data_IF_066974202901
#
_entry.id   IF_066974202901
#
_cell.length_a   1.000
_cell.length_b   1.000
_cell.length_c   1.000
_cell.angle_alpha   90.00
_cell.angle_beta   90.00
_cell.angle_gamma   90.00
#
_symmetry.space_group_name_H-M   'P 1'
#
loop_
_entity.id
_entity.type
_entity.pdbx_description
1 polymer ?
#
# COMPACT_ATOMS: atom_id res chain seq x y z
N UNK A 1 -21.63 20.89 10.34
CA UNK A 1 -20.78 20.54 11.61
C UNK A 1 -19.35 19.91 11.28
N UNK A 2 -18.09 20.29 11.41
CA UNK A 2 -17.24 20.10 10.95
C UNK A 2 -16.72 18.52 11.52
N UNK A 3 -16.35 17.68 11.36
CA UNK A 3 -15.55 16.51 11.63
C UNK A 3 -15.00 17.08 13.29
N UNK A 4 -13.61 17.56 12.84
CA UNK A 4 -13.26 18.05 13.69
C UNK A 4 -13.73 18.16 14.72
N UNK A 5 -15.07 19.88 14.65
CA UNK A 5 -15.65 19.82 15.58
C UNK A 5 -16.33 18.98 16.77
N UNK A 6 -17.04 18.02 16.23
CA UNK A 6 -17.62 16.95 16.61
C UNK A 6 -16.59 16.00 17.33
N UNK A 7 -15.59 15.24 16.43
CA UNK A 7 -14.42 14.75 17.55
C UNK A 7 -14.47 15.50 18.47
N UNK A 8 -13.61 16.43 18.44
CA UNK A 8 -13.38 17.56 19.94
C UNK A 8 -14.42 17.40 20.66
N UNK A 9 -15.86 17.91 20.74
CA UNK A 9 -16.75 17.32 21.47
C UNK A 9 -17.05 16.07 22.12
N UNK A 10 -17.13 15.38 21.46
CA UNK A 10 -17.53 13.87 21.66
C UNK A 10 -16.68 12.55 22.46
N UNK A 11 -15.44 13.22 21.80
CA UNK A 11 -14.37 11.98 21.72
C UNK A 11 -12.97 12.38 23.21
N UNK A 12 -13.40 12.77 24.05
CA UNK A 12 -12.72 13.26 25.41
C UNK A 12 -12.32 12.63 26.24
N UNK A 13 -12.38 11.24 26.26
CA UNK A 13 -11.62 10.46 27.40
C UNK A 13 -11.23 9.31 26.81
N UNK A 14 -10.44 7.97 26.99
CA UNK A 14 -10.04 7.42 26.97
C UNK A 14 -9.44 7.09 25.32
N UNK A 15 -9.39 5.67 25.12
CA UNK A 15 -8.65 5.72 23.46
C UNK A 15 -9.19 6.69 22.36
N UNK A 16 -10.52 7.34 23.29
CA UNK A 16 -11.42 8.66 21.98
C UNK A 16 -10.08 9.61 22.12
N UNK A 17 -9.47 9.95 23.00
CA UNK A 17 -9.24 11.50 23.18
C UNK A 17 -7.64 11.24 22.66
N UNK A 18 -7.03 10.08 22.53
CA UNK A 18 -6.18 9.77 22.00
C UNK A 18 -6.03 10.11 20.08
N UNK A 19 -7.67 9.64 19.63
CA UNK A 19 -7.31 10.06 18.14
C UNK A 19 -7.23 11.85 18.44
N UNK A 20 -7.73 12.63 18.75
CA UNK A 20 -7.18 13.99 18.87
C UNK A 20 -5.96 14.80 19.38
N UNK A 21 -5.60 13.70 20.50
CA UNK A 21 -4.14 14.05 20.82
C UNK A 21 -3.39 13.54 19.55
N UNK A 22 -3.33 12.50 18.98
CA UNK A 22 -2.19 12.46 17.97
C UNK A 22 -2.58 13.59 16.39
N UNK A 23 -3.63 13.31 16.13
CA UNK A 23 -4.20 14.57 15.13
C UNK A 23 -3.24 15.59 15.63
N UNK A 24 -3.46 16.62 17.03
CA UNK A 24 -3.19 17.44 17.37
C UNK A 24 -1.43 17.62 17.17
N UNK A 25 -1.30 17.06 17.61
CA UNK A 25 0.10 16.57 17.47
C UNK A 25 0.94 16.80 16.87
N UNK A 26 0.48 15.58 15.92
CA UNK A 26 1.06 15.59 14.05
C UNK A 26 1.49 16.95 13.35
N UNK A 27 -0.27 17.83 13.62
CA UNK A 27 0.07 19.13 13.03
C UNK A 27 0.78 19.76 13.97
N UNK A 28 1.29 19.90 15.13
CA UNK A 28 2.38 20.88 15.78
C UNK A 28 3.53 20.62 15.30
N UNK A 29 3.88 19.26 15.32
CA UNK A 29 5.20 18.54 14.52
C UNK A 29 5.53 19.25 13.06
N UNK A 30 4.71 18.75 12.22
CA UNK A 30 4.43 19.23 11.28
C UNK A 30 4.80 21.05 11.17
N UNK A 31 4.34 21.61 12.06
CA UNK A 31 4.06 23.36 12.49
C UNK A 31 5.57 24.05 12.28
N UNK A 32 5.56 22.87 13.72
CA UNK A 32 7.62 22.96 14.03
C UNK A 32 8.58 22.80 13.36
N UNK A 33 8.34 22.52 11.95
CA UNK A 33 9.36 21.82 10.64
C UNK A 33 9.62 20.40 11.20
N UNK A 34 8.75 19.88 11.62
CA UNK A 34 9.25 18.08 11.74
C UNK A 34 8.90 17.79 10.71
N UNK A 35 10.17 16.48 10.68
CA UNK A 35 10.22 15.65 8.94
C UNK A 35 9.49 14.47 10.05
N UNK A 36 8.75 13.32 9.33
CA UNK A 36 7.51 12.44 10.02
C UNK A 36 7.99 10.82 9.13
N UNK A 37 8.40 10.13 10.05
CA UNK A 37 8.08 8.81 9.40
C UNK A 37 7.04 8.30 9.75
N UNK A 38 6.15 7.51 8.51
CA UNK A 38 5.17 6.49 9.00
C UNK A 38 6.03 5.08 8.65
N UNK A 39 4.94 4.64 9.68
CA UNK A 39 5.64 2.98 9.95
C UNK A 39 4.12 2.19 9.36
N UNK A 40 4.06 1.32 9.00
CA UNK A 40 2.85 0.20 8.03
C UNK A 40 2.93 -1.13 8.45
N UNK A 41 1.73 -1.45 9.33
CA UNK A 41 2.27 -3.18 9.30
C UNK A 41 0.98 -3.83 8.53
N UNK A 42 1.15 -5.08 8.65
CA UNK A 42 0.33 -5.82 7.83
C UNK A 42 -0.07 -5.74 6.68
N UNK A 43 -1.17 -5.56 6.06
CA UNK A 43 -1.95 -5.52 4.46
C UNK A 43 -2.65 -3.71 4.45
N UNK A 44 -1.95 -2.79 5.10
CA UNK A 44 -2.74 -1.72 4.99
C UNK A 44 -3.16 -1.51 3.30
N UNK A 45 -2.18 -1.70 2.44
CA UNK A 45 -2.83 -1.14 1.20
C UNK A 45 -3.90 -1.68 0.80
N UNK A 46 -3.95 -2.90 0.64
CA UNK A 46 -4.95 -3.78 0.84
C UNK A 46 -6.57 -3.25 1.18
N UNK A 47 -6.26 -2.74 2.63
CA UNK A 47 -7.68 -1.42 3.63
C UNK A 47 -7.01 -0.37 2.80
N UNK A 48 -6.58 -0.20 1.73
CA UNK A 48 -6.98 1.39 0.89
C UNK A 48 -6.32 2.48 2.12
N UNK A 49 -5.28 1.86 2.51
CA UNK A 49 -4.84 3.13 3.57
C UNK A 49 -3.75 4.55 2.34
N UNK A 50 -3.41 3.82 0.95
CA UNK A 50 -3.20 4.39 0.01
C UNK A 50 -3.79 5.46 -0.30
N UNK A 51 -4.80 5.94 -0.04
CA UNK A 51 -6.11 7.03 -0.73
C UNK A 51 -5.64 8.23 0.41
N UNK A 52 -5.33 7.85 1.76
CA UNK A 52 -5.05 9.14 2.70
C UNK A 52 -3.26 9.41 2.58
N UNK A 53 -2.54 8.11 2.49
CA UNK A 53 -1.33 8.34 2.95
C UNK A 53 -0.66 9.13 1.39
N UNK A 54 -1.35 8.76 0.36
CA UNK A 54 -1.13 9.47 -0.99
C UNK A 54 -0.97 11.02 -0.95
N UNK A 55 -2.30 11.73 -0.23
CA UNK A 55 -2.40 12.84 -0.53
C UNK A 55 -1.27 13.16 1.01
N UNK A 56 -0.91 12.81 1.95
CA UNK A 56 -0.41 12.89 3.04
C UNK A 56 1.31 13.18 2.26
N UNK A 57 2.07 12.19 1.26
CA UNK A 57 2.31 12.36 0.45
C UNK A 57 2.61 13.53 -0.54
N UNK A 58 1.75 13.79 -1.19
CA UNK A 58 1.98 14.55 -2.71
C UNK A 58 2.07 16.34 -1.81
N UNK A 59 1.48 16.48 -0.35
CA UNK A 59 1.78 17.40 0.61
C UNK A 59 2.34 18.09 1.29
N UNK A 60 3.93 16.63 0.67
CA UNK A 60 5.19 17.14 1.59
C UNK A 60 4.62 16.74 3.20
N UNK A 61 4.04 15.70 3.94
CA UNK A 61 3.68 15.72 5.30
C UNK A 61 4.39 14.50 5.80
N UNK A 62 4.97 14.13 4.72
CA UNK A 62 5.87 12.52 4.53
C UNK A 62 6.98 12.65 4.09
N UNK A 63 7.99 12.12 5.39
CA UNK A 63 9.66 12.65 4.77
C UNK A 63 9.83 10.76 4.81
N UNK A 64 9.51 9.88 4.94
CA UNK A 64 10.21 8.19 5.24
C UNK A 64 9.34 7.53 5.56
N UNK A 65 9.22 6.43 4.61
CA UNK A 65 8.33 5.37 5.18
C UNK A 65 8.90 3.75 5.62
N UNK A 66 8.66 2.99 6.86
CA UNK A 66 8.83 1.78 7.02
C UNK A 66 7.55 1.08 6.79
N UNK A 67 7.81 -0.37 5.92
CA UNK A 67 6.71 -0.98 5.82
C UNK A 67 6.98 -2.27 5.52
N UNK A 68 5.99 -3.60 5.43
CA UNK A 68 5.75 -4.69 4.86
C UNK A 68 6.31 -4.70 3.65
N UNK A 69 6.67 -5.91 2.89
CA UNK A 69 6.79 -5.96 1.47
C UNK A 69 5.70 -5.88 0.74
N UNK A 70 4.15 -6.55 1.55
CA UNK A 70 2.96 -6.68 1.45
C UNK A 70 2.40 -5.14 1.05
N UNK A 71 3.06 -4.19 1.36
CA UNK A 71 2.37 -3.06 1.28
C UNK A 71 2.96 -1.94 0.00
N UNK A 72 4.12 -2.33 -0.30
CA UNK A 72 4.62 -1.90 -1.48
C UNK A 72 3.71 -2.56 -3.04
N UNK A 73 3.78 -3.75 -2.68
CA UNK A 73 3.18 -4.52 -3.93
C UNK A 73 1.72 -4.47 -4.09
N UNK A 74 1.11 -4.86 -2.70
CA UNK A 74 -0.75 -4.48 -2.75
C UNK A 74 -1.15 -3.22 -2.97
N UNK A 75 -0.44 -1.90 -3.16
CA UNK A 75 -0.93 -0.79 -3.49
C UNK A 75 -0.46 -0.76 -4.94
N UNK A 76 0.43 -1.51 -5.62
CA UNK A 76 -0.08 -1.75 -6.87
C UNK A 76 -0.94 -2.46 -7.56
N UNK A 77 -0.97 -3.63 -6.96
CA UNK A 77 -2.14 -4.88 -7.20
C UNK A 77 -3.10 -3.90 -7.03
N UNK A 78 -3.68 -3.22 -6.50
CA UNK A 78 -4.76 -2.02 -5.75
C UNK A 78 -5.14 -1.33 -6.97
N UNK A 79 -3.75 -0.94 -7.65
CA UNK A 79 -4.19 0.28 -9.01
C UNK A 79 -3.77 -0.34 -10.19
N UNK A 80 -3.51 -1.57 -10.14
CA UNK A 80 -3.69 -2.32 -11.51
C UNK A 80 -5.14 -3.60 -11.57
N UNK A 81 -5.80 -3.75 -10.48
CA UNK A 81 -6.51 -5.15 -10.56
C UNK A 81 -7.43 -4.83 -9.52
N UNK A 82 -7.68 -3.61 -9.16
CA UNK A 82 -8.95 -3.30 -7.93
C UNK A 82 -10.48 -4.29 -8.21
N UNK A 83 -10.91 -3.75 -10.14
CA UNK A 83 -11.89 -4.09 -10.13
C UNK A 83 -12.36 -5.99 -10.17
N UNK A 84 -11.07 -6.34 -10.11
CA UNK A 84 -11.37 -8.06 -9.85
C UNK A 84 -11.40 -8.56 -8.43
N UNK A 85 -10.94 -7.35 -7.32
CA UNK A 85 -11.44 -7.80 -6.23
C UNK A 85 -12.52 -7.85 -5.63
N UNK A 86 -12.62 -9.29 -4.73
CA UNK A 86 -13.61 -9.98 -4.24
C UNK A 86 -13.79 -9.19 -2.68
N UNK A 87 -15.03 -8.67 -2.22
CA UNK A 87 -15.25 -9.43 -0.61
C UNK A 87 -15.57 -9.90 -0.19
N UNK A 88 -15.44 -11.03 0.84
CA UNK A 88 -16.02 -12.00 1.28
C UNK A 88 -16.44 -12.02 2.39
N UNK A 89 -18.12 -12.02 2.33
CA UNK A 89 -18.82 -11.97 3.70
C UNK A 89 -18.72 -13.12 4.13
N UNK A 90 -18.56 -12.42 5.67
CA UNK A 90 -18.84 -13.57 6.78
C UNK A 90 -17.00 -14.59 6.70
N UNK A 91 -15.73 -13.38 6.36
CA UNK A 91 -14.73 -14.60 6.40
C UNK A 91 -14.08 -14.95 7.63
N UNK A 92 -14.87 -14.91 8.41
CA UNK A 92 -14.65 -15.56 9.95
C UNK A 92 -15.19 -16.93 9.90
N UNK A 93 -16.06 -17.45 9.28
CA UNK A 93 -16.80 -18.56 9.23
C UNK A 93 -16.75 -19.40 8.43
N UNK A 94 -15.92 -19.37 7.57
CA UNK A 94 -15.57 -20.11 6.26
C UNK A 94 -15.56 -21.29 6.44
N UNK A 95 -16.33 -22.05 5.61
CA UNK A 95 -15.55 -23.98 5.92
C UNK A 95 -14.25 -24.28 4.97
N UNK A 96 -13.80 -25.06 4.69
CA UNK A 96 -12.65 -25.83 4.20
C UNK A 96 -13.02 -25.75 2.88
N UNK A 97 -14.51 -26.08 2.32
CA UNK A 97 -15.03 -26.20 1.17
C UNK A 97 -14.89 -24.47 0.42
N UNK A 98 -15.18 -23.56 1.09
CA UNK A 98 -15.21 -22.40 0.84
C UNK A 98 -14.19 -21.50 0.80
N UNK A 99 -12.92 -22.06 1.33
CA UNK A 99 -11.59 -21.69 1.06
C UNK A 99 -11.35 -22.52 -0.05
N UNK A 100 -11.53 -23.44 -0.43
CA UNK A 100 -10.85 -24.47 -1.43
C UNK A 100 -11.56 -23.84 -3.02
N UNK A 101 -12.68 -23.32 -2.54
CA UNK A 101 -13.18 -22.30 -4.02
C UNK A 101 -12.53 -20.99 -4.20
N UNK A 102 -11.99 -20.74 -3.33
CA UNK A 102 -11.18 -19.29 -3.72
C UNK A 102 -9.96 -20.26 -4.21
N UNK A 103 -9.40 -20.74 -3.48
CA UNK A 103 -8.44 -21.54 -4.33
C UNK A 103 -8.43 -21.91 -5.42
N UNK A 104 -9.54 -22.46 -5.89
CA UNK A 104 -9.73 -23.26 -7.14
C UNK A 104 -9.39 -22.00 -7.84
N UNK A 105 -10.00 -20.50 -7.61
CA UNK A 105 -10.21 -19.08 -8.53
C UNK A 105 -9.04 -18.60 -8.44
N UNK A 106 -8.13 -19.04 -7.79
CA UNK A 106 -6.83 -18.11 -7.69
C UNK A 106 -7.06 -16.85 -6.49
N UNK A 107 -7.92 -17.01 -5.84
CA UNK A 107 -8.25 -15.48 -5.02
C UNK A 107 -7.66 -15.80 -3.13
N UNK A 108 -6.07 -14.78 -3.44
CA UNK A 108 -5.35 -14.98 -2.53
C UNK A 108 -6.66 -13.59 -1.29
N UNK A 109 -6.09 -14.41 0.13
CA UNK A 109 -7.36 -13.68 0.92
C UNK A 109 -6.80 -13.08 2.03
N UNK A 110 -7.00 -12.00 2.18
CA UNK A 110 -6.27 -10.74 3.25
C UNK A 110 -7.52 -10.69 4.08
N UNK A 111 -7.73 -11.26 5.15
CA UNK A 111 -9.18 -11.25 5.80
C UNK A 111 -10.23 -11.26 5.24
N UNK A 112 -11.69 -10.24 4.57
CA UNK A 112 -12.44 -10.10 4.33
C UNK A 112 -12.13 -9.85 2.98
N UNK A 113 -10.74 -9.82 2.28
CA UNK A 113 -10.55 -9.54 0.82
C UNK A 113 -10.17 -10.03 0.03
N UNK A 114 -10.09 -10.04 -0.92
CA UNK A 114 -9.58 -11.27 -2.10
C UNK A 114 -8.62 -10.29 -3.31
N UNK A 115 -7.54 -10.54 -3.25
CA UNK A 115 -7.16 -10.45 -4.51
C UNK A 115 -6.59 -11.42 -5.49
N UNK A 116 -6.93 -11.29 -7.15
CA UNK A 116 -6.82 -12.32 -7.64
C UNK A 116 -5.04 -12.36 -8.23
N UNK A 117 -5.12 -13.65 -8.23
CA UNK A 117 -3.67 -13.71 -8.98
C UNK A 117 -3.45 -13.53 -9.84
N UNK A 118 -3.95 -13.89 -11.56
CA UNK A 118 -3.61 -13.47 -12.33
C UNK A 118 -3.71 -11.95 -12.82
N UNK A 119 -4.59 -11.00 -12.21
CA UNK A 119 -4.85 -9.65 -12.66
C UNK A 119 -3.98 -8.87 -11.75
N UNK A 120 -3.79 -9.13 -10.85
CA UNK A 120 -2.62 -8.92 -9.83
C UNK A 120 -1.34 -9.48 -9.91
N UNK A 121 -0.72 -10.48 -9.32
CA UNK A 121 0.12 -10.20 -9.22
C UNK A 121 1.25 -11.10 -10.44
N UNK A 122 0.64 -11.89 -11.29
CA UNK A 122 1.26 -12.15 -12.78
C UNK A 122 1.44 -11.05 -14.07
N UNK A 123 0.39 -9.74 -13.92
CA UNK A 123 0.55 -8.90 -14.55
C UNK A 123 2.32 -8.22 -14.59
N UNK A 124 2.02 -7.61 -12.64
CA UNK A 124 3.36 -7.31 -12.57
C UNK A 124 4.76 -8.04 -12.47
N UNK A 125 4.29 -9.55 -12.27
CA UNK A 125 5.68 -10.58 -12.34
C UNK A 125 6.80 -10.04 -13.47
N UNK A 126 5.89 -10.18 -14.67
CA UNK A 126 6.65 -10.01 -15.85
C UNK A 126 7.33 -8.46 -15.91
N UNK A 127 6.96 -7.64 -15.43
CA UNK A 127 7.57 -6.11 -15.44
C UNK A 127 8.66 -6.03 -14.44
N UNK A 128 8.05 -6.59 -13.21
CA UNK A 128 9.44 -6.77 -11.93
C UNK A 128 10.23 -7.52 -12.70
N UNK A 129 10.52 -8.87 -13.33
CA UNK A 129 11.36 -9.53 -14.10
C UNK A 129 12.39 -8.66 -14.91
N UNK A 130 11.74 -8.31 -15.63
CA UNK A 130 12.26 -7.80 -16.63
C UNK A 130 13.47 -6.23 -16.43
N UNK A 131 12.81 -5.72 -15.06
CA UNK A 131 13.97 -4.76 -14.74
C UNK A 131 14.97 -5.29 -14.07
N UNK A 132 14.43 -6.33 -13.00
CA UNK A 132 15.52 -7.19 -12.05
C UNK A 132 16.78 -7.77 -12.88
N UNK A 133 16.43 -8.20 -13.98
CA UNK A 133 17.08 -8.93 -15.08
C UNK A 133 17.94 -8.06 -15.74
N UNK A 134 17.92 -6.35 -15.96
CA UNK A 134 18.21 -5.33 -16.52
C UNK A 134 19.49 -4.93 -15.48
N UNK A 135 18.97 -4.78 -14.20
CA UNK A 135 19.76 -4.33 -13.38
C UNK A 135 20.91 -5.14 -13.13
N UNK A 136 20.46 -6.64 -12.94
CA UNK A 136 21.69 -7.57 -13.02
C UNK A 136 22.19 -7.89 -13.85
N UNK A 137 22.14 -7.78 -15.53
CA UNK A 137 23.17 -7.69 -16.62
C UNK A 137 23.98 -6.08 -16.33
N UNK A 138 23.24 -5.31 -15.94
CA UNK A 138 24.21 -4.10 -15.47
C UNK A 138 25.08 -3.93 -14.21
N UNK A 139 24.79 -5.25 -13.60
CA UNK A 139 25.37 -5.22 -12.36
C UNK A 139 25.04 -4.15 -11.31
N UNK A 140 23.91 -3.62 -11.64
CA UNK A 140 23.13 -2.81 -10.82
C UNK A 140 22.50 -3.40 -9.56
N UNK A 141 22.41 -2.50 -7.82
CA UNK A 141 21.53 -2.72 -7.15
C UNK A 141 20.97 -1.95 -6.44
N UNK A 142 19.30 -2.23 -6.38
CA UNK A 142 18.56 -1.55 -5.84
C UNK A 142 17.62 -1.83 -4.98
N UNK A 143 17.15 -1.24 -3.70
CA UNK A 143 16.29 -1.82 -2.71
C UNK A 143 15.18 -1.83 -3.74
N UNK A 144 14.16 -2.78 -3.08
CA UNK A 144 13.05 -3.46 -3.71
C UNK A 144 11.89 -2.00 -3.90
N UNK A 145 12.04 -1.17 -3.50
CA UNK A 145 10.93 0.26 -4.06
C UNK A 145 11.41 0.91 -5.04
N UNK A 146 12.65 0.69 -5.00
CA UNK A 146 13.56 1.90 -6.20
C UNK A 146 13.15 0.95 -7.42
N UNK A 147 12.81 -0.54 -7.62
CA UNK A 147 12.40 -1.30 -8.69
C UNK A 147 10.85 -1.09 -9.14
N UNK A 148 10.05 -0.81 -7.70
CA UNK A 148 8.85 -0.19 -7.83
C UNK A 148 8.69 1.13 -8.46
N UNK A 149 9.46 1.73 -8.14
CA UNK A 149 9.68 3.17 -8.30
C UNK A 149 10.24 3.61 -9.64
N UNK A 150 10.68 2.73 -10.56
CA UNK A 150 11.30 2.29 -11.90
C UNK A 150 10.05 1.80 -12.91
N UNK A 151 9.39 1.01 -12.35
CA UNK A 151 8.42 0.44 -12.94
C UNK A 151 7.36 1.53 -13.22
N UNK A 152 6.87 1.85 -12.29
CA UNK A 152 5.73 3.23 -12.12
C UNK A 152 6.00 4.19 -12.66
N UNK A 153 7.38 4.93 -12.34
CA UNK A 153 7.81 5.59 -13.20
C UNK A 153 8.20 5.55 -14.94
N UNK A 154 8.12 4.00 -15.31
CA UNK A 154 8.08 3.95 -17.01
C UNK A 154 6.84 3.64 -17.95
N UNK A 155 5.84 4.21 -16.82
CA UNK A 155 4.59 4.34 -17.92
C UNK A 155 3.76 2.81 -17.89
N UNK A 156 4.94 1.67 -17.75
CA UNK A 156 4.12 0.55 -18.79
C UNK A 156 3.25 -0.23 -18.06
N UNK A 157 2.50 0.13 -16.75
CA UNK A 157 1.27 -0.21 -15.77
C UNK A 157 0.26 1.30 -16.14
N UNK A 158 0.30 2.10 -16.65
CA UNK A 158 -0.70 3.35 -16.81
C UNK A 158 -1.82 2.60 -17.83
N UNK A 159 -1.63 1.64 -18.44
CA UNK A 159 -2.61 1.39 -19.25
C UNK A 159 -3.84 0.21 -18.62
N UNK A 160 -3.17 -0.35 -17.32
CA UNK A 160 -3.82 -1.07 -16.38
C UNK A 160 -4.40 -0.52 -15.59
N UNK A 161 -4.30 0.69 -14.98
CA UNK A 161 -4.57 1.37 -14.03
C UNK A 161 -6.56 1.37 -13.79
N UNK A 162 -6.89 1.29 -12.66
CA UNK A 162 -8.38 0.38 -12.51
C UNK A 162 -9.03 1.02 -11.00
N UNK A 163 -7.65 2.34 -10.62
CA UNK A 163 -8.05 3.47 -9.14
C UNK A 163 -7.77 4.29 -9.67
N UNK A 164 -8.37 6.22 -9.21
CA UNK A 164 -7.63 6.85 -9.75
C UNK A 164 -6.00 7.18 -8.91
N UNK A 165 -5.16 6.71 -10.18
CA UNK A 165 -3.60 7.54 -9.22
C UNK A 165 -3.06 8.05 -8.25
N UNK A 166 -3.99 9.14 -8.18
CA UNK A 166 -4.00 9.58 -6.79
C UNK A 166 -4.03 8.97 -5.53
N UNK A 167 -4.96 8.09 -5.78
CA UNK A 167 -4.96 7.49 -4.63
C UNK A 167 -3.58 6.18 -4.52
N UNK A 168 -3.10 5.43 -5.34
CA UNK A 168 -1.80 5.21 -5.05
C UNK A 168 -0.65 5.60 -4.24
N UNK A 169 -0.05 5.16 -3.11
CA UNK A 169 0.89 5.79 -2.37
C UNK A 169 2.35 5.43 -3.02
N UNK A 170 2.08 4.73 -3.35
CA UNK A 170 3.78 3.99 -3.92
C UNK A 170 4.11 4.93 -5.52
N UNK A 171 2.80 5.50 -6.38
CA UNK A 171 3.13 6.39 -7.02
C UNK A 171 3.23 7.37 -6.65
N UNK A 172 2.69 7.87 -5.64
CA UNK A 172 2.70 9.45 -5.01
C UNK A 172 4.75 9.09 -4.47
N UNK A 173 5.23 8.18 -3.75
CA UNK A 173 6.01 8.04 -3.30
C UNK A 173 6.96 8.01 -4.24
N UNK A 174 7.02 7.46 -5.55
CA UNK A 174 7.89 7.27 -6.92
C UNK A 174 8.20 8.71 -7.25
N UNK A 175 7.18 9.79 -7.44
CA UNK A 175 7.37 11.28 -8.19
C UNK A 175 8.07 12.24 -6.65
N UNK A 176 7.85 11.68 -5.88
CA UNK A 176 8.43 12.43 -4.66
C UNK A 176 9.82 11.73 -4.58
N UNK A 177 9.99 10.65 -4.42
CA UNK A 177 11.25 9.83 -4.47
C UNK A 177 11.78 9.68 -2.94
N UNK A 178 10.62 9.38 -2.41
CA UNK A 178 10.83 9.09 -0.82
C UNK A 178 11.35 7.73 -0.38
N UNK A 179 12.39 7.58 0.44
CA UNK A 179 12.93 6.88 1.02
C UNK A 179 12.02 5.84 2.01
N UNK A 180 11.95 4.48 1.35
CA UNK A 180 11.39 3.46 2.20
C UNK A 180 12.07 2.16 2.79
N UNK A 181 11.85 2.12 3.85
CA UNK A 181 12.74 0.79 4.47
C UNK A 181 11.58 -0.28 4.71
N UNK A 182 12.39 -1.33 4.08
CA UNK A 182 11.35 -2.73 3.75
C UNK A 182 12.01 -3.56 4.44
N UNK A 183 12.06 -4.00 5.50
CA UNK A 183 12.97 -4.60 6.80
C UNK A 183 12.18 -6.51 6.34
N UNK A 184 12.52 -7.06 5.72
CA UNK A 184 11.86 -8.54 5.09
C UNK A 184 11.25 -8.88 3.96
N UNK A 185 11.33 -8.02 3.37
CA UNK A 185 11.12 -7.84 1.66
C UNK A 185 10.49 -9.26 0.83
N UNK A 186 11.59 -10.08 1.29
CA UNK A 186 11.81 -11.48 0.88
C UNK A 186 10.37 -12.48 1.82
N UNK A 187 9.25 -11.35 2.75
CA UNK A 187 8.01 -12.28 2.82
C UNK A 187 7.38 -11.76 2.23
N UNK A 188 7.12 -11.23 0.46
CA UNK A 188 6.21 -10.68 0.19
C UNK A 188 5.64 -11.51 -1.18
N UNK A 189 4.78 -11.27 -2.07
CA UNK A 189 4.65 -12.23 -3.16
C UNK A 189 5.13 -12.41 -4.05
N UNK A 190 5.67 -10.88 -4.36
CA UNK A 190 6.90 -10.12 -5.34
C UNK A 190 8.43 -10.93 -4.80
N UNK A 191 8.85 -10.82 -3.70
CA UNK A 191 9.65 -11.55 -2.76
C UNK A 191 9.96 -12.60 -3.16
N UNK A 192 9.10 -13.39 -3.66
CA UNK A 192 8.84 -14.99 -3.50
C UNK A 192 9.40 -15.56 -5.27
N UNK A 193 9.41 -14.78 -5.87
CA UNK A 193 9.81 -14.93 -7.03
C UNK A 193 11.07 -15.24 -7.88
#
# INVERSE_FOLDING_TARGET
>A
MHITNFLKHHYRHFNAAALIDAADGYNQHLAEGGQMMITLAGAMSTAEMGIQLAELIRQDKVQIISCTGANLEEDIFNLVAHDFYERVPHYRDLTPADEHELLKRHMNRVTDTCIPEEEAMRRIEHTVLKFWEQADKAGEAYFPHEFFYQILKSGELEQYYQIDPKDSWMLAAAEKNLPIICPGWEDSTLGNI
#
